data_IF_822354682957
#
_entry.id   IF_822354682957
#
_cell.length_a   1.000
_cell.length_b   1.000
_cell.length_c   1.000
_cell.angle_alpha   90.00
_cell.angle_beta   90.00
_cell.angle_gamma   90.00
#
_symmetry.space_group_name_H-M   'P 1'
#
loop_
_entity.id
_entity.type
_entity.pdbx_description
1 polymer ?
#
# COMPACT_ATOMS: atom_id res chain seq x y z
N UNK A 1 -22.15 -17.40 -4.58
CA UNK A 1 -22.84 -16.44 -5.55
C UNK A 1 -22.40 -15.09 -4.70
N UNK A 2 -21.90 -13.87 -5.61
CA UNK A 2 -21.74 -12.66 -5.11
C UNK A 2 -22.85 -11.89 -4.80
N UNK A 3 -23.01 -10.91 -3.88
CA UNK A 3 -24.32 -9.89 -4.11
C UNK A 3 -24.18 -9.30 -5.02
N UNK A 4 -25.18 -9.17 -6.11
CA UNK A 4 -24.80 -8.18 -7.32
C UNK A 4 -25.99 -6.89 -6.68
N UNK A 5 -25.06 -5.72 -6.62
CA UNK A 5 -25.80 -4.25 -6.17
C UNK A 5 -26.44 -3.58 -7.11
N UNK A 6 -26.02 -3.90 -8.54
CA UNK A 6 -26.44 -3.23 -9.53
C UNK A 6 -25.95 -1.80 -9.49
N UNK A 7 -24.70 -1.39 -8.86
CA UNK A 7 -23.92 -0.45 -8.94
C UNK A 7 -22.35 -0.72 -8.87
N UNK A 8 -21.39 -0.10 -9.01
CA UNK A 8 -20.13 0.05 -8.89
C UNK A 8 -20.19 0.21 -7.29
N UNK A 9 -18.98 -0.43 -6.68
CA UNK A 9 -18.43 -0.36 -4.67
C UNK A 9 -17.03 -0.45 -4.95
N UNK A 10 -17.00 1.04 -4.46
CA UNK A 10 -15.40 1.13 -4.14
C UNK A 10 -14.78 1.46 -2.44
N UNK A 11 -14.00 0.50 -1.76
CA UNK A 11 -13.18 0.74 -1.03
C UNK A 11 -12.55 1.54 -1.72
N UNK A 12 -12.51 2.96 -0.69
CA UNK A 12 -11.81 4.01 -1.58
C UNK A 12 -10.07 3.70 -0.74
N UNK A 13 -10.19 3.32 0.51
CA UNK A 13 -8.65 3.19 1.43
C UNK A 13 -8.69 1.90 1.84
N UNK A 14 -7.84 1.11 1.60
CA UNK A 14 -7.45 -0.30 2.29
C UNK A 14 -5.83 -0.20 2.81
N UNK A 15 -5.43 -0.98 3.26
CA UNK A 15 -4.24 -1.79 3.13
C UNK A 15 -4.53 -3.52 3.21
N UNK A 16 -4.16 -3.61 2.19
CA UNK A 16 -3.81 -5.51 2.14
C UNK A 16 -2.41 -6.05 2.43
N UNK A 17 -2.66 -7.23 3.46
CA UNK A 17 -1.39 -7.40 3.79
C UNK A 17 -1.45 -9.03 3.44
N UNK A 18 -0.75 -9.31 2.23
CA UNK A 18 -0.03 -10.89 2.10
C UNK A 18 0.02 -11.96 3.02
N UNK A 19 1.45 -11.28 3.61
CA UNK A 19 2.20 -11.74 4.69
C UNK A 19 1.91 -12.43 5.83
N UNK A 20 1.10 -11.34 6.64
CA UNK A 20 0.93 -11.34 7.89
C UNK A 20 -1.13 -11.26 7.80
N UNK A 21 -1.46 -10.66 6.80
CA UNK A 21 -2.95 -10.40 6.50
C UNK A 21 -3.75 -11.66 6.43
N UNK A 22 -5.07 -11.58 5.30
CA UNK A 22 -6.05 -12.35 4.95
C UNK A 22 -5.27 -12.32 3.92
N UNK A 23 -4.98 -11.09 3.08
CA UNK A 23 -4.25 -10.75 1.59
C UNK A 23 -5.55 -11.01 1.08
N UNK A 24 -5.51 -11.82 -0.31
CA UNK A 24 -6.69 -12.26 -1.59
C UNK A 24 -7.72 -12.76 -0.93
N UNK A 25 -7.66 -13.52 -0.02
CA UNK A 25 -9.00 -13.99 0.81
C UNK A 25 -9.99 -13.03 1.11
N UNK A 26 -9.39 -11.68 1.92
CA UNK A 26 -10.13 -10.67 2.59
C UNK A 26 -10.75 -9.94 1.07
N UNK A 27 -10.32 -9.98 -0.11
CA UNK A 27 -10.71 -9.52 -1.35
C UNK A 27 -12.15 -10.56 -1.71
N UNK A 28 -11.73 -11.54 -2.17
CA UNK A 28 -12.87 -12.32 -1.81
C UNK A 28 -13.81 -12.55 -0.86
N UNK A 29 -13.79 -12.13 -0.18
CA UNK A 29 -15.22 -12.02 1.05
C UNK A 29 -15.57 -10.01 0.25
N UNK A 30 -14.98 -9.48 0.20
CA UNK A 30 -15.42 -7.92 -0.44
C UNK A 30 -16.35 -8.47 -1.60
N UNK A 31 -16.04 -9.51 -2.42
CA UNK A 31 -16.15 -9.51 -3.57
C UNK A 31 -17.31 -10.44 -3.22
N UNK A 32 -17.83 -11.07 -2.43
CA UNK A 32 -19.03 -11.67 -1.95
C UNK A 32 -19.98 -10.84 -1.38
N UNK A 33 -19.81 -9.74 -0.67
CA UNK A 33 -20.22 -9.07 -0.34
C UNK A 33 -21.37 -7.65 -1.68
N UNK A 34 -20.32 -8.08 -2.84
CA UNK A 34 -20.68 -6.98 -3.87
C UNK A 34 -19.67 -5.72 -4.30
N UNK A 35 -18.59 -6.27 -3.06
CA UNK A 35 -17.33 -5.02 -3.66
C UNK A 35 -16.89 -5.22 -5.19
N UNK A 36 -16.39 -4.35 -5.65
CA UNK A 36 -16.14 -4.24 -6.75
C UNK A 36 -14.71 -3.93 -7.60
N UNK A 37 -14.39 -2.68 -6.68
CA UNK A 37 -13.26 -1.94 -6.83
C UNK A 37 -12.48 -1.91 -5.55
N UNK A 38 -11.19 -1.18 -5.86
CA UNK A 38 -10.38 -1.18 -4.71
C UNK A 38 -9.80 0.00 -4.84
N UNK A 39 -9.01 0.88 -3.89
CA UNK A 39 -7.98 1.94 -3.61
C UNK A 39 -6.99 1.17 -2.61
N UNK A 40 -5.75 0.53 -2.95
CA UNK A 40 -4.96 0.01 -2.20
C UNK A 40 -3.90 0.39 -1.84
N UNK A 41 -3.92 0.97 -0.49
CA UNK A 41 -2.62 1.93 -0.02
C UNK A 41 -1.50 1.01 0.15
N UNK A 42 -0.11 1.28 0.44
CA UNK A 42 0.92 0.73 0.76
C UNK A 42 1.15 0.72 1.91
N UNK A 43 1.11 -0.43 3.13
CA UNK A 43 1.78 -0.58 4.22
C UNK A 43 2.74 0.50 4.51
N UNK A 44 3.02 0.96 5.97
CA UNK A 44 4.20 1.08 6.41
C UNK A 44 5.50 0.60 5.96
N UNK A 45 6.62 1.44 5.79
CA UNK A 45 7.61 0.63 5.19
C UNK A 45 8.22 -0.75 6.17
N UNK A 46 8.25 -0.45 7.89
CA UNK A 46 8.58 -1.26 8.68
C UNK A 46 7.73 -1.89 9.07
N UNK A 47 6.75 -2.36 8.49
CA UNK A 47 5.23 -3.31 9.19
C UNK A 47 5.57 -4.05 7.53
N UNK A 48 6.30 -4.49 6.51
CA UNK A 48 6.98 -4.96 5.44
C UNK A 48 8.31 -5.22 5.91
N UNK A 49 8.94 -4.94 6.72
CA UNK A 49 10.17 -5.32 6.74
C UNK A 49 11.50 -4.15 6.44
N UNK A 50 11.07 -3.10 6.03
CA UNK A 50 11.81 -2.56 5.03
C UNK A 50 12.56 -1.35 6.05
N UNK A 51 13.67 -1.43 6.44
CA UNK A 51 13.33 -0.04 7.30
C UNK A 51 14.48 1.03 6.56
N UNK A 52 14.18 2.08 5.75
CA UNK A 52 14.89 2.87 4.66
C UNK A 52 15.86 3.59 5.41
N UNK A 53 16.91 3.21 4.45
CA UNK A 53 18.50 4.17 4.57
C UNK A 53 18.37 5.52 3.23
N UNK A 54 18.00 5.08 2.73
CA UNK A 54 17.55 5.89 1.12
C UNK A 54 16.78 5.37 0.46
N UNK A 55 16.14 6.72 -0.45
CA UNK A 55 15.15 6.82 -1.13
C UNK A 55 14.97 5.81 -1.99
N UNK A 56 16.09 5.11 -2.36
CA UNK A 56 15.50 3.87 -3.53
C UNK A 56 15.18 2.71 -2.98
N UNK A 57 15.39 2.17 -1.14
CA UNK A 57 14.80 1.56 -0.06
C UNK A 57 12.98 0.84 -0.37
N UNK A 58 12.58 2.51 -0.68
CA UNK A 58 10.96 2.14 -1.31
C UNK A 58 10.75 1.49 -1.66
N UNK A 59 10.93 1.50 -3.09
CA UNK A 59 11.00 0.79 -4.00
C UNK A 59 10.20 -0.99 -4.12
N UNK A 60 10.57 -1.44 -3.12
CA UNK A 60 10.56 -3.08 -1.86
C UNK A 60 9.10 -2.70 -1.76
N UNK A 61 8.84 -1.97 -0.78
CA UNK A 61 7.61 -1.68 -0.92
C UNK A 61 6.15 -1.42 -1.64
N UNK A 62 6.55 -0.57 -2.40
CA UNK A 62 5.78 -0.41 -4.10
C UNK A 62 5.89 -1.32 -4.83
N UNK A 63 6.62 -1.90 -5.11
CA UNK A 63 6.87 -3.59 -5.63
C UNK A 63 5.57 -4.49 -5.15
N UNK A 64 5.83 -4.62 -3.89
CA UNK A 64 5.25 -5.37 -3.04
C UNK A 64 3.61 -5.22 -3.21
N UNK A 65 3.23 -3.61 -3.36
CA UNK A 65 1.91 -3.03 -3.46
C UNK A 65 1.70 -3.63 -4.63
N UNK A 66 2.38 -3.38 -5.88
CA UNK A 66 2.06 -3.37 -7.27
C UNK A 66 1.51 -4.59 -7.37
N UNK A 67 2.13 -5.89 -6.98
CA UNK A 67 1.68 -7.38 -6.84
C UNK A 67 0.85 -7.70 -5.89
N UNK A 68 0.55 -7.35 -4.95
CA UNK A 68 -0.83 -7.17 -4.27
C UNK A 68 -2.19 -6.55 -5.39
N UNK A 69 -2.15 -5.36 -5.54
CA UNK A 69 -2.89 -4.75 -6.45
C UNK A 69 -3.50 -5.46 -7.75
N UNK A 70 -2.36 -6.15 -8.60
CA UNK A 70 -2.61 -7.13 -9.45
C UNK A 70 -3.25 -8.06 -8.83
N UNK A 71 -2.79 -9.07 -8.15
CA UNK A 71 -3.18 -10.21 -7.76
C UNK A 71 -4.86 -9.76 -7.43
N UNK A 72 -4.97 -8.68 -6.75
CA UNK A 72 -6.43 -8.14 -6.18
C UNK A 72 -7.61 -8.51 -7.78
N UNK A 73 -6.73 -7.44 -8.19
CA UNK A 73 -7.50 -7.07 -9.97
C UNK A 73 -8.34 -8.65 -10.21
N UNK A 74 -7.26 -9.60 -10.52
CA UNK A 74 -7.85 -11.03 -10.80
C UNK A 74 -9.15 -11.26 -10.37
N UNK A 75 -9.14 -11.00 -8.76
CA UNK A 75 -10.09 -11.25 -8.07
C UNK A 75 -11.59 -10.40 -8.53
N UNK A 76 -11.32 -9.21 -8.50
CA UNK A 76 -12.72 -8.59 -8.38
C UNK A 76 -13.42 -8.52 -9.77
N UNK A 77 -14.50 -8.07 -9.35
CA UNK A 77 -15.59 -7.91 -10.75
C UNK A 77 -15.11 -6.50 -11.53
N UNK A 78 -14.30 -5.76 -11.14
CA UNK A 78 -13.74 -3.91 -11.19
C UNK A 78 -12.18 -4.27 -11.50
N UNK A 79 -11.54 -3.69 -10.61
CA UNK A 79 -10.85 -3.11 -10.77
C UNK A 79 -9.51 -2.81 -9.08
N UNK A 80 -8.92 -3.01 -9.10
CA UNK A 80 -8.01 -2.32 -7.84
C UNK A 80 -6.63 -1.32 -8.55
N UNK A 81 -6.56 -0.63 -7.88
CA UNK A 81 -5.41 0.66 -8.11
C UNK A 81 -4.37 0.89 -6.63
N UNK A 82 -3.37 1.33 -7.16
CA UNK A 82 -2.21 1.22 -5.86
C UNK A 82 -2.35 2.64 -5.95
N UNK A 83 -2.14 2.82 -3.83
CA UNK A 83 -1.72 4.41 -3.62
C UNK A 83 -0.39 4.09 -3.20
N UNK A 84 0.82 4.68 -3.40
CA UNK A 84 1.87 4.52 -3.55
C UNK A 84 2.65 6.15 -2.71
N UNK A 85 3.15 5.76 -1.51
CA UNK A 85 3.87 6.62 -1.18
C UNK A 85 4.29 6.51 0.38
N UNK A 86 5.12 7.75 1.13
CA UNK A 86 5.55 7.24 2.41
C UNK A 86 4.52 7.43 3.61
N UNK A 87 4.57 6.70 4.24
CA UNK A 87 4.16 7.23 5.60
C UNK A 87 4.33 8.00 6.35
N UNK A 88 3.27 8.80 6.83
CA UNK A 88 3.96 9.91 7.70
C UNK A 88 4.55 9.54 8.92
N UNK A 89 3.73 8.36 9.97
CA UNK A 89 4.29 8.24 11.20
C UNK A 89 5.84 7.58 11.15
N UNK A 90 6.45 7.10 9.87
CA UNK A 90 7.85 7.07 9.43
C UNK A 90 8.87 8.20 10.49
N UNK A 91 8.32 9.46 10.06
CA UNK A 91 9.07 10.67 10.46
C UNK A 91 9.28 10.51 12.27
N UNK A 92 8.71 9.64 12.94
CA UNK A 92 8.73 9.50 14.48
C UNK A 92 9.79 8.45 14.38
N UNK A 93 9.41 7.36 13.50
CA UNK A 93 10.57 6.14 13.84
C UNK A 93 12.03 6.56 13.12
N UNK A 94 12.30 7.48 12.66
CA UNK A 94 13.18 8.37 11.84
C UNK A 94 14.51 8.86 12.90
N UNK A 95 13.48 9.59 13.40
CA UNK A 95 14.21 10.60 14.64
C UNK A 95 13.91 10.48 15.97
N UNK A 96 12.82 9.65 16.43
CA UNK A 96 13.23 9.25 17.87
C UNK A 96 13.57 7.96 17.92
N UNK A 97 13.51 6.93 17.12
CA UNK A 97 14.09 5.44 17.33
C UNK A 97 15.13 5.28 16.42
N UNK A 98 16.04 5.94 15.68
CA UNK A 98 16.86 5.82 14.56
C UNK A 98 18.25 6.55 14.70
N UNK A 99 17.76 7.39 15.11
CA UNK A 99 18.78 8.76 15.55
C UNK A 99 19.02 9.70 14.15
N UNK A 100 18.15 9.81 13.23
CA UNK A 100 18.25 10.61 11.78
C UNK A 100 17.94 12.09 12.55
N UNK A 101 18.49 13.36 12.02
CA UNK A 101 18.36 14.24 12.07
C UNK A 101 16.80 15.13 11.66
N UNK A 102 16.00 15.32 11.87
CA UNK A 102 14.89 15.86 11.60
C UNK A 102 14.78 16.34 9.54
N UNK A 103 16.11 17.04 9.20
CA UNK A 103 16.62 17.61 8.19
C UNK A 103 16.58 15.96 7.08
N UNK A 104 17.42 15.33 7.64
CA UNK A 104 18.03 14.25 7.35
C UNK A 104 16.27 13.10 6.91
N UNK A 105 15.52 12.96 7.94
CA UNK A 105 14.51 12.16 8.21
C UNK A 105 13.20 12.74 7.09
N UNK A 106 12.96 14.25 7.02
CA UNK A 106 12.83 15.04 5.85
C UNK A 106 13.26 14.79 4.28
N UNK A 107 14.15 14.83 4.48
CA UNK A 107 15.28 14.61 2.66
C UNK A 107 15.03 13.41 2.43
N UNK A 108 15.00 11.64 3.41
CA UNK A 108 14.66 10.71 2.71
C UNK A 108 13.20 10.58 2.58
N UNK A 109 12.21 10.67 3.19
CA UNK A 109 10.93 10.92 2.96
C UNK A 109 10.53 11.48 1.79
N UNK A 110 10.83 12.50 1.63
CA UNK A 110 10.54 13.13 0.54
C UNK A 110 11.29 12.36 -0.99
N UNK A 111 12.32 12.28 -1.11
CA UNK A 111 13.20 11.19 -1.77
C UNK A 111 12.15 10.12 -1.97
N UNK A 112 11.73 9.03 -0.93
CA UNK A 112 11.06 8.15 -0.90
C UNK A 112 9.76 8.29 -1.87
N UNK A 113 9.41 9.78 -2.00
CA UNK A 113 8.23 10.51 -2.69
C UNK A 113 8.15 10.82 -3.99
N UNK A 114 9.70 10.99 -4.34
CA UNK A 114 9.83 11.06 -5.74
C UNK A 114 10.38 9.76 -6.14
N UNK A 115 10.55 8.67 -5.61
CA UNK A 115 10.92 7.51 -5.92
C UNK A 115 9.26 6.77 -6.44
N UNK A 116 8.52 7.03 -5.40
CA UNK A 116 6.70 6.75 -5.70
C UNK A 116 6.08 7.34 -6.82
N UNK A 117 6.89 8.68 -7.01
CA UNK A 117 6.33 9.12 -8.78
C UNK A 117 6.92 8.90 -9.84
N UNK A 118 7.51 7.49 -9.94
CA UNK A 118 8.42 6.96 -11.14
C UNK A 118 7.02 6.01 -11.03
N UNK A 119 6.22 5.41 -10.81
CA UNK A 119 4.99 4.67 -10.93
C UNK A 119 4.04 4.80 -11.51
N UNK A 120 4.10 6.69 -11.93
CA UNK A 120 2.64 6.54 -12.26
C UNK A 120 2.46 7.43 -13.49
#
# INVERSE_FOLDING_TARGET
MSEDLGTPVLDDHLHLDPRHGRGIEAVEEFVRLGGTHLLVVNKPSWLLGVEPDEPDDFRAVFEETLETVAAATEVLPGRAWPVLGVHPGLISRLVDERDFSPEAARDLMRGGLEVASEYV
#
